data_IF_098234553681
#
_entry.id   IF_098234553681
#
_cell.length_a   1.000
_cell.length_b   1.000
_cell.length_c   1.000
_cell.angle_alpha   90.00
_cell.angle_beta   90.00
_cell.angle_gamma   90.00
#
_symmetry.space_group_name_H-M   'P 1'
#
loop_
_entity.id
_entity.type
_entity.pdbx_description
1 polymer ?
#
# COMPACT_ATOMS: atom_id res chain seq x y z
N UNK A 1 32.73 -23.32 4.03
CA UNK A 1 31.78 -24.49 3.60
C UNK A 1 30.80 -23.92 2.51
N UNK A 2 31.05 -24.15 1.00
CA UNK A 2 30.15 -23.71 0.01
C UNK A 2 28.77 -23.24 -0.24
N UNK A 3 28.27 -22.39 -0.68
CA UNK A 3 27.14 -21.57 -0.99
C UNK A 3 27.01 -22.47 -2.75
N UNK A 4 28.22 -22.82 -3.22
CA UNK A 4 27.65 -23.89 -4.80
C UNK A 4 27.22 -25.39 -4.32
N UNK A 5 27.16 -25.72 -3.08
CA UNK A 5 26.41 -26.98 -2.90
C UNK A 5 24.62 -26.86 -2.38
N UNK A 6 24.34 -25.78 -2.62
CA UNK A 6 22.76 -25.02 -2.07
C UNK A 6 21.90 -24.97 -3.25
N UNK A 7 22.77 -24.15 -4.51
CA UNK A 7 21.90 -24.25 -5.88
C UNK A 7 21.85 -25.72 -6.84
N UNK A 8 22.93 -26.30 -6.77
CA UNK A 8 22.96 -27.58 -7.02
C UNK A 8 21.19 -28.71 -6.45
N UNK A 9 21.38 -28.35 -5.45
CA UNK A 9 20.54 -29.28 -4.53
C UNK A 9 18.96 -28.68 -5.17
N UNK A 10 18.98 -27.13 -4.97
CA UNK A 10 17.56 -26.30 -5.95
C UNK A 10 17.17 -26.88 -7.49
N UNK A 11 18.53 -26.87 -7.80
CA UNK A 11 17.99 -27.19 -9.67
C UNK A 11 17.62 -28.35 -9.83
N UNK A 12 17.79 -29.87 -8.78
CA UNK A 12 17.11 -31.03 -8.87
C UNK A 12 15.82 -31.31 -8.41
N UNK A 13 15.03 -30.44 -7.86
CA UNK A 13 14.33 -30.48 -6.98
C UNK A 13 12.96 -29.83 -7.92
N UNK A 14 13.62 -28.88 -9.10
CA UNK A 14 12.35 -28.68 -10.06
C UNK A 14 12.72 -29.26 -11.26
N UNK A 15 13.33 -30.32 -11.48
CA UNK A 15 13.14 -31.06 -13.10
C UNK A 15 12.72 -32.27 -12.33
N UNK A 16 13.02 -33.04 -11.19
CA UNK A 16 12.19 -34.48 -10.47
C UNK A 16 11.10 -33.66 -10.43
N UNK A 17 9.99 -33.01 -10.08
CA UNK A 17 8.92 -32.70 -9.67
C UNK A 17 8.27 -33.23 -11.06
N UNK A 18 8.21 -33.07 -12.41
CA UNK A 18 7.58 -32.82 -13.93
C UNK A 18 7.55 -34.07 -14.63
N UNK A 19 7.77 -35.06 -13.98
CA UNK A 19 8.13 -36.62 -15.00
C UNK A 19 7.57 -37.71 -14.47
N UNK A 20 6.49 -37.73 -13.38
CA UNK A 20 5.44 -38.37 -13.08
C UNK A 20 4.05 -38.03 -13.17
N UNK A 21 3.39 -37.40 -13.82
CA UNK A 21 2.02 -37.51 -13.87
C UNK A 21 1.50 -37.11 -15.31
N UNK A 22 2.16 -37.89 -16.14
CA UNK A 22 0.94 -38.15 -17.57
C UNK A 22 1.50 -39.48 -18.15
N UNK A 23 0.38 -40.27 -16.89
CA UNK A 23 -0.55 -41.38 -17.50
C UNK A 23 -1.73 -41.45 -18.85
N UNK A 24 -1.68 -41.90 -19.90
CA UNK A 24 -2.03 -41.82 -21.16
C UNK A 24 -3.32 -42.13 -20.96
N UNK A 25 -4.50 -41.05 -20.94
CA UNK A 25 -6.11 -41.21 -21.32
C UNK A 25 -5.97 -41.22 -22.99
N UNK A 26 -6.28 -41.85 -23.20
CA UNK A 26 -6.91 -42.48 -24.89
C UNK A 26 -7.91 -42.17 -24.47
N UNK A 27 -8.24 -41.08 -25.37
CA UNK A 27 -9.18 -40.90 -26.00
C UNK A 27 -9.87 -41.41 -27.10
N UNK A 28 -10.94 -42.26 -26.87
CA UNK A 28 -11.57 -42.81 -27.47
C UNK A 28 -12.54 -41.88 -28.37
N UNK A 29 -13.05 -41.90 -29.50
CA UNK A 29 -13.88 -41.09 -30.45
C UNK A 29 -15.21 -41.70 -30.32
N UNK A 30 -16.00 -40.91 -29.28
CA UNK A 30 -17.34 -41.29 -29.74
C UNK A 30 -18.25 -40.23 -30.14
N UNK A 31 -18.72 -40.87 -31.31
CA UNK A 31 -19.76 -40.07 -31.93
C UNK A 31 -20.90 -39.22 -31.28
N UNK A 32 -21.09 -37.99 -31.20
CA UNK A 32 -22.38 -37.35 -30.91
C UNK A 32 -23.43 -37.84 -31.75
N UNK A 33 -24.16 -37.93 -30.21
CA UNK A 33 -25.80 -38.78 -30.89
C UNK A 33 -26.26 -37.36 -31.17
N UNK A 34 -27.87 -37.76 -32.27
CA UNK A 34 -28.37 -36.81 -32.72
C UNK A 34 -29.33 -36.02 -32.02
N UNK A 35 -29.54 -34.58 -32.11
CA UNK A 35 -30.84 -33.86 -31.10
C UNK A 35 -31.85 -33.45 -31.84
N UNK A 36 -32.95 -34.72 -31.34
CA UNK A 36 -34.38 -34.39 -31.91
C UNK A 36 -34.61 -33.18 -30.97
N UNK A 37 -35.22 -31.83 -32.18
CA UNK A 37 -35.50 -30.64 -31.41
C UNK A 37 -36.99 -30.60 -32.05
N UNK A 38 -38.11 -31.18 -30.92
CA UNK A 38 -39.48 -31.48 -32.01
C UNK A 38 -40.20 -30.97 -29.96
N UNK A 39 -40.83 -29.39 -29.99
CA UNK A 39 -41.89 -29.30 -29.50
C UNK A 39 -42.12 -29.65 -27.64
N UNK A 40 -41.71 -28.72 -27.51
CA UNK A 40 -42.50 -28.14 -26.15
C UNK A 40 -43.39 -27.08 -25.99
N UNK A 41 -44.75 -26.97 -25.80
CA UNK A 41 -45.59 -26.05 -25.89
C UNK A 41 -45.56 -25.37 -24.47
N UNK A 42 -45.20 -24.30 -24.59
CA UNK A 42 -45.49 -23.20 -23.35
C UNK A 42 -46.90 -22.91 -23.38
N UNK A 43 -47.27 -23.57 -21.88
CA UNK A 43 -48.72 -23.16 -21.06
C UNK A 43 -48.07 -22.03 -20.11
N UNK A 44 -48.65 -20.34 -20.42
CA UNK A 44 -48.30 -19.17 -19.40
C UNK A 44 -49.47 -19.69 -18.58
N UNK A 45 -49.12 -19.91 -17.42
CA UNK A 45 -50.08 -19.90 -16.11
C UNK A 45 -49.47 -20.33 -14.51
N UNK A 46 -48.42 -19.18 -14.17
CA UNK A 46 -48.37 -19.45 -12.70
C UNK A 46 -48.28 -17.91 -12.11
N UNK A 47 -48.83 -17.71 -11.54
CA UNK A 47 -49.37 -16.46 -10.57
C UNK A 47 -48.24 -16.46 -9.43
N UNK A 48 -46.88 -16.81 -9.19
CA UNK A 48 -46.10 -16.46 -8.21
C UNK A 48 -46.84 -15.70 -6.56
N UNK A 49 -47.01 -16.15 -5.94
CA UNK A 49 -47.59 -15.51 -4.26
C UNK A 49 -46.74 -15.78 -3.61
N UNK A 50 -45.28 -14.83 -3.45
CA UNK A 50 -44.00 -15.08 -2.75
C UNK A 50 -44.33 -13.96 -1.50
N UNK A 51 -45.12 -14.06 -0.41
CA UNK A 51 -45.17 -13.44 0.54
C UNK A 51 -44.23 -14.13 1.26
N UNK A 52 -43.16 -13.61 1.44
CA UNK A 52 -42.03 -14.29 2.30
C UNK A 52 -41.96 -13.64 3.71
N UNK A 53 -42.24 -14.53 4.80
CA UNK A 53 -42.12 -14.00 5.97
C UNK A 53 -40.65 -14.12 6.26
N UNK A 54 -40.46 -12.25 6.70
CA UNK A 54 -38.94 -12.36 7.19
C UNK A 54 -38.94 -11.86 8.73
N UNK A 55 -39.52 -13.12 8.87
CA UNK A 55 -39.39 -12.53 10.76
C UNK A 55 -38.28 -14.23 11.16
N UNK A 56 -37.50 -14.49 10.38
CA UNK A 56 -36.29 -15.16 10.72
C UNK A 56 -34.56 -14.50 10.42
N UNK A 57 -34.31 -13.94 10.35
CA UNK A 57 -33.42 -13.00 10.32
C UNK A 57 -32.13 -13.28 11.63
N UNK A 58 -31.89 -13.94 11.95
CA UNK A 58 -31.06 -14.28 13.10
C UNK A 58 -30.51 -13.06 13.37
N UNK A 59 -30.25 -12.59 14.49
CA UNK A 59 -29.21 -11.17 14.46
C UNK A 59 -27.70 -11.32 14.31
N UNK A 60 -27.62 -10.85 13.62
CA UNK A 60 -25.22 -11.44 13.50
C UNK A 60 -24.57 -10.50 14.22
N UNK A 61 -24.75 -11.62 15.02
CA UNK A 61 -23.44 -11.31 16.21
C UNK A 61 -22.99 -10.34 15.80
N UNK A 62 -22.62 -9.04 16.05
CA UNK A 62 -21.97 -7.76 16.70
C UNK A 62 -20.57 -8.29 16.82
N UNK A 63 -19.52 -9.05 15.57
CA UNK A 63 -18.29 -8.91 15.79
C UNK A 63 -17.77 -8.00 16.22
N UNK A 64 -17.19 -7.73 17.39
CA UNK A 64 -16.71 -6.29 17.54
C UNK A 64 -15.31 -6.26 16.61
N UNK A 65 -15.67 -5.57 15.74
CA UNK A 65 -14.35 -5.13 14.76
C UNK A 65 -13.26 -4.83 15.29
N UNK A 66 -11.97 -5.58 15.51
CA UNK A 66 -10.57 -5.07 15.54
C UNK A 66 -10.38 -3.62 15.39
N UNK A 67 -11.09 -3.04 14.15
CA UNK A 67 -11.03 -1.71 14.01
C UNK A 67 -11.46 -0.82 14.74
N UNK A 68 -12.78 -0.88 15.34
CA UNK A 68 -13.91 -0.13 16.02
C UNK A 68 -12.53 -0.01 17.64
N UNK A 69 -12.40 -1.27 18.08
CA UNK A 69 -11.29 -0.96 19.26
C UNK A 69 -10.10 0.44 18.72
N UNK A 70 -9.25 0.27 17.90
CA UNK A 70 -8.48 0.76 17.45
C UNK A 70 -8.96 1.84 16.92
N UNK A 71 -9.82 2.30 16.56
CA UNK A 71 -10.37 4.45 15.84
C UNK A 71 -11.12 4.46 17.47
N UNK A 72 -11.65 3.61 18.12
CA UNK A 72 -12.30 5.03 19.66
C UNK A 72 -11.16 4.91 20.53
N UNK A 73 -10.25 3.73 20.49
CA UNK A 73 -8.97 4.75 21.34
C UNK A 73 -8.37 5.69 20.64
N UNK A 74 -9.07 6.53 20.32
CA UNK A 74 -8.24 8.17 19.79
C UNK A 74 -7.73 8.73 21.60
N UNK A 75 -6.77 8.11 21.91
CA UNK A 75 -6.42 8.68 22.90
C UNK A 75 -5.65 9.98 21.83
N UNK A 76 -5.72 11.42 22.46
CA UNK A 76 -4.77 12.65 22.26
C UNK A 76 -3.62 12.38 21.90
N UNK A 77 -2.80 12.76 21.00
CA UNK A 77 -1.31 12.53 20.31
C UNK A 77 -0.81 12.74 22.21
N UNK A 78 -0.09 11.77 22.95
CA UNK A 78 0.65 12.19 23.95
C UNK A 78 1.59 12.83 23.32
N UNK A 79 1.95 14.19 23.75
CA UNK A 79 3.01 14.67 23.79
C UNK A 79 4.60 13.73 23.83
N UNK A 80 4.69 13.86 22.51
CA UNK A 80 6.01 13.25 22.65
C UNK A 80 7.69 13.78 23.39
N UNK A 81 8.38 12.99 24.42
CA UNK A 81 9.49 13.16 24.75
C UNK A 81 10.31 12.61 24.12
N UNK A 82 11.18 12.99 23.59
CA UNK A 82 12.45 11.77 22.72
C UNK A 82 13.13 10.98 23.77
N UNK A 83 13.71 11.72 25.22
CA UNK A 83 14.41 11.70 26.33
C UNK A 83 14.02 10.59 27.14
N UNK A 84 12.33 10.69 26.98
CA UNK A 84 12.00 9.27 28.05
C UNK A 84 12.15 8.15 27.91
N UNK A 85 12.69 7.82 26.57
CA UNK A 85 13.26 6.60 26.21
C UNK A 85 14.44 6.39 26.05
N UNK A 86 15.10 4.91 26.45
CA UNK A 86 16.40 4.52 26.11
C UNK A 86 16.22 4.69 24.12
N UNK A 87 17.58 4.86 24.05
CA UNK A 87 18.00 5.10 22.54
C UNK A 87 17.82 3.65 21.81
N UNK A 88 17.34 3.37 21.16
CA UNK A 88 17.19 2.57 19.67
C UNK A 88 17.93 1.50 19.58
N UNK A 89 17.87 0.16 19.62
CA UNK A 89 18.73 -0.68 19.55
C UNK A 89 19.60 -0.24 17.74
N UNK A 90 20.99 -0.67 18.00
CA UNK A 90 21.76 -0.52 16.44
C UNK A 90 21.32 -0.81 15.49
N UNK A 91 21.62 -0.07 14.28
CA UNK A 91 21.33 0.03 13.38
C UNK A 91 21.86 -1.75 12.43
N UNK A 92 21.16 -2.15 11.81
CA UNK A 92 21.40 -3.03 10.78
C UNK A 92 21.44 -4.68 11.77
N UNK A 93 21.14 -4.42 13.13
CA UNK A 93 20.61 -5.48 13.65
C UNK A 93 20.00 -6.37 13.16
N UNK A 94 19.70 -7.63 13.28
CA UNK A 94 18.84 -8.61 12.14
C UNK A 94 17.51 -8.63 13.20
N UNK A 95 16.82 -7.96 12.66
CA UNK A 95 14.82 -7.86 13.54
C UNK A 95 14.47 -9.18 14.18
N UNK A 96 15.17 -10.10 14.04
CA UNK A 96 14.95 -11.63 14.87
C UNK A 96 15.25 -11.51 15.61
N UNK A 97 16.25 -10.13 16.46
CA UNK A 97 17.39 -9.85 17.89
C UNK A 97 16.21 -9.13 18.20
N UNK A 98 15.75 -8.15 17.88
CA UNK A 98 15.05 -6.65 18.60
C UNK A 98 13.45 -6.79 18.11
N UNK A 99 12.78 -7.44 17.16
CA UNK A 99 11.50 -7.66 17.63
C UNK A 99 10.92 -7.70 18.44
N UNK A 100 11.19 -8.50 19.72
CA UNK A 100 10.48 -8.48 20.69
C UNK A 100 10.24 -6.73 21.80
N UNK A 101 11.66 -6.92 22.03
CA UNK A 101 11.78 -5.14 22.56
C UNK A 101 11.72 -4.09 21.87
N UNK A 102 11.65 -4.21 20.62
CA UNK A 102 10.78 -3.27 19.61
C UNK A 102 9.96 -3.25 20.27
N UNK A 103 8.76 -4.20 20.13
CA UNK A 103 6.98 -4.38 20.09
C UNK A 103 7.19 -3.95 21.60
N UNK A 104 7.27 -4.06 22.91
CA UNK A 104 7.76 -4.33 24.53
C UNK A 104 7.70 -2.59 24.59
N UNK A 105 8.43 -2.50 23.96
CA UNK A 105 8.64 -0.75 24.17
C UNK A 105 7.84 0.17 23.04
N UNK A 106 7.37 -0.44 22.07
CA UNK A 106 6.48 0.01 21.55
C UNK A 106 5.12 0.34 22.12
N UNK A 107 4.38 -0.89 23.03
CA UNK A 107 3.53 -1.52 23.88
C UNK A 107 3.04 -0.53 24.71
N UNK A 108 4.61 -0.31 25.20
CA UNK A 108 4.21 1.26 26.61
C UNK A 108 4.47 2.53 26.07
N UNK A 109 4.07 2.89 24.59
CA UNK A 109 4.14 4.09 24.25
C UNK A 109 5.66 4.92 23.44
N UNK A 110 6.30 3.62 23.68
CA UNK A 110 7.50 4.25 22.98
C UNK A 110 7.68 4.45 21.38
N UNK A 111 7.10 5.71 21.27
CA UNK A 111 7.23 6.42 19.35
C UNK A 111 7.89 6.02 18.96
N UNK A 112 9.27 6.02 19.34
CA UNK A 112 10.72 5.58 18.68
C UNK A 112 10.30 4.02 18.00
N UNK A 113 10.15 3.40 18.99
CA UNK A 113 10.27 1.97 18.85
C UNK A 113 9.31 1.32 17.73
N UNK A 114 7.84 2.12 18.16
CA UNK A 114 7.09 1.95 17.09
C UNK A 114 7.35 2.48 15.61
N UNK A 115 8.08 3.58 15.47
CA UNK A 115 8.34 3.78 14.14
C UNK A 115 9.27 2.98 13.89
N UNK A 116 9.96 2.36 14.23
CA UNK A 116 11.29 1.59 13.63
C UNK A 116 10.56 0.21 13.47
N UNK A 117 10.06 -0.79 14.80
CA UNK A 117 9.01 -1.79 14.23
C UNK A 117 8.18 -1.30 12.68
N UNK A 118 7.81 -0.30 12.73
CA UNK A 118 6.75 -0.48 11.42
C UNK A 118 7.24 -0.40 10.33
N UNK A 119 8.42 0.41 10.33
CA UNK A 119 9.62 0.15 9.34
C UNK A 119 10.36 -0.88 8.61
N UNK A 120 10.50 -1.66 9.87
CA UNK A 120 10.74 -2.81 9.73
C UNK A 120 9.98 -3.79 9.18
N UNK A 121 8.80 -3.64 9.81
CA UNK A 121 7.82 -4.59 9.44
C UNK A 121 7.75 -4.23 7.55
N UNK A 122 7.61 -2.89 7.19
CA UNK A 122 6.91 -2.29 5.72
C UNK A 122 8.19 -3.26 4.65
N UNK A 123 9.63 -2.88 5.46
CA UNK A 123 10.61 -3.53 4.91
C UNK A 123 10.52 -5.10 4.67
N UNK A 124 10.05 -5.40 5.72
CA UNK A 124 9.90 -7.26 5.71
C UNK A 124 8.78 -7.64 4.87
N UNK A 125 7.46 -6.90 4.87
CA UNK A 125 6.59 -7.34 3.97
C UNK A 125 6.70 -6.80 1.94
N UNK A 126 7.69 -5.92 2.37
CA UNK A 126 8.15 -5.58 0.83
C UNK A 126 9.01 -6.90 0.49
N UNK A 127 9.95 -7.26 1.03
CA UNK A 127 11.01 -8.07 0.78
C UNK A 127 10.15 -9.52 0.30
N UNK A 128 9.15 -9.67 1.24
CA UNK A 128 8.26 -11.41 0.94
C UNK A 128 7.68 -10.60 -0.61
N UNK A 129 6.88 -10.00 -0.53
CA UNK A 129 6.03 -9.80 -1.84
C UNK A 129 6.86 -9.66 -3.04
N UNK A 130 8.14 -9.39 -2.87
CA UNK A 130 9.01 -8.62 -4.22
C UNK A 130 9.62 -10.07 -4.77
N UNK A 131 9.61 -11.32 -3.62
CA UNK A 131 9.88 -12.69 -3.49
C UNK A 131 9.39 -13.36 -4.37
N UNK A 132 7.82 -13.30 -3.32
CA UNK A 132 6.36 -14.03 -4.62
C UNK A 132 6.42 -13.53 -6.07
N UNK A 133 6.41 -12.37 -6.31
CA UNK A 133 6.56 -11.71 -7.28
C UNK A 133 7.49 -12.58 -8.36
N UNK A 134 8.74 -12.18 -8.27
CA UNK A 134 9.71 -13.47 -8.52
C UNK A 134 9.13 -14.39 -8.88
N UNK A 135 9.17 -15.82 -8.16
CA UNK A 135 8.72 -16.60 -7.86
C UNK A 135 7.23 -17.04 -8.97
N UNK A 136 6.41 -16.18 -9.04
CA UNK A 136 5.24 -16.03 -9.75
C UNK A 136 5.73 -15.78 -11.28
N UNK A 137 6.61 -14.86 -11.57
CA UNK A 137 7.35 -14.96 -13.11
C UNK A 137 7.93 -15.73 -13.56
N UNK A 138 8.76 -16.49 -12.46
CA UNK A 138 9.17 -17.58 -12.96
C UNK A 138 8.60 -18.75 -13.29
N UNK A 139 7.57 -19.10 -12.83
CA UNK A 139 6.37 -19.93 -13.26
C UNK A 139 5.70 -19.60 -13.84
N UNK A 140 5.79 -18.11 -14.67
CA UNK A 140 5.24 -17.97 -15.93
C UNK A 140 5.98 -18.16 -17.09
N UNK A 141 6.83 -18.11 -16.92
CA UNK A 141 7.91 -18.08 -18.25
C UNK A 141 8.60 -19.09 -18.20
N UNK A 142 8.53 -19.96 -18.61
CA UNK A 142 9.04 -21.07 -18.56
C UNK A 142 10.19 -21.31 -19.86
N UNK A 143 9.85 -21.02 -20.59
CA UNK A 143 10.69 -20.80 -21.83
C UNK A 143 12.01 -19.10 -22.34
N UNK A 144 12.32 -18.82 -21.08
CA UNK A 144 13.06 -17.75 -21.16
C UNK A 144 14.67 -17.85 -22.22
N UNK A 145 14.82 -16.85 -22.59
CA UNK A 145 16.38 -16.82 -23.40
C UNK A 145 17.31 -17.33 -22.16
N UNK A 146 18.31 -17.68 -21.87
CA UNK A 146 19.30 -18.62 -21.06
C UNK A 146 19.81 -17.00 -19.69
N UNK A 147 20.00 -15.52 -20.92
CA UNK A 147 20.19 -14.47 -20.07
C UNK A 147 19.28 -13.67 -19.20
N UNK A 148 17.75 -14.03 -19.39
CA UNK A 148 16.71 -13.46 -19.02
C UNK A 148 15.93 -14.74 -18.05
N UNK A 149 16.72 -16.10 -17.84
CA UNK A 149 16.25 -16.90 -16.68
C UNK A 149 17.76 -16.61 -15.63
N UNK A 150 18.96 -16.00 -16.25
CA UNK A 150 19.95 -15.97 -15.45
C UNK A 150 19.43 -14.84 -14.39
N UNK A 151 18.84 -13.80 -15.23
CA UNK A 151 18.76 -12.45 -14.46
C UNK A 151 17.70 -12.69 -13.57
N UNK A 152 16.78 -13.45 -13.78
CA UNK A 152 15.33 -14.11 -12.88
C UNK A 152 16.23 -14.87 -11.64
N UNK A 153 16.88 -15.89 -11.89
CA UNK A 153 17.89 -16.05 -10.85
C UNK A 153 18.11 -15.54 -9.83
N UNK A 154 19.10 -14.65 -10.34
CA UNK A 154 20.27 -13.85 -9.46
C UNK A 154 18.94 -12.27 -8.81
N UNK A 155 17.79 -12.09 -9.31
CA UNK A 155 16.70 -11.38 -8.73
C UNK A 155 15.74 -12.38 -7.53
N UNK A 156 16.02 -13.32 -7.84
CA UNK A 156 15.27 -14.44 -6.58
C UNK A 156 16.35 -14.65 -5.61
N UNK A 157 17.84 -14.71 -6.00
CA UNK A 157 18.67 -14.86 -4.32
C UNK A 157 18.58 -13.31 -3.95
N UNK A 158 18.75 -12.55 -4.46
CA UNK A 158 18.57 -10.88 -3.96
C UNK A 158 17.70 -11.16 -3.40
N UNK A 159 16.11 -11.21 -3.82
CA UNK A 159 15.20 -11.54 -2.80
C UNK A 159 14.80 -12.33 -1.92
N UNK A 160 15.66 -13.55 -2.11
CA UNK A 160 15.53 -14.77 -0.89
C UNK A 160 16.76 -13.75 0.10
N UNK A 161 17.92 -13.33 -0.33
CA UNK A 161 18.72 -12.70 0.77
C UNK A 161 18.03 -11.56 2.03
N UNK A 162 17.04 -10.89 1.48
CA UNK A 162 16.38 -9.86 1.93
C UNK A 162 15.08 -10.34 2.77
N UNK A 163 15.13 -11.78 2.58
CA UNK A 163 13.69 -12.20 3.78
C UNK A 163 14.56 -13.00 4.60
N UNK A 164 16.10 -13.62 4.75
CA UNK A 164 16.17 -14.07 5.97
C UNK A 164 16.57 -12.98 7.03
N UNK A 165 16.33 -11.86 7.51
CA UNK A 165 16.03 -11.46 8.41
C UNK A 165 15.00 -11.09 8.85
N UNK A 166 13.43 -11.53 8.30
CA UNK A 166 12.18 -11.57 8.44
C UNK A 166 11.47 -13.03 8.95
N UNK A 167 12.51 -13.84 9.36
CA UNK A 167 11.96 -15.11 10.11
C UNK A 167 10.82 -14.91 11.30
N UNK A 168 11.37 -14.14 11.96
CA UNK A 168 11.10 -13.54 13.38
C UNK A 168 9.39 -12.87 12.75
N UNK A 169 9.04 -11.98 11.72
CA UNK A 169 7.75 -11.53 11.48
C UNK A 169 6.83 -12.45 11.35
N UNK A 170 6.74 -13.41 11.18
CA UNK A 170 5.42 -14.61 10.80
C UNK A 170 4.75 -14.34 11.56
N UNK A 171 4.57 -13.97 12.88
CA UNK A 171 3.75 -13.83 13.60
C UNK A 171 3.04 -12.97 13.72
N UNK A 172 3.77 -11.17 12.91
CA UNK A 172 3.13 -10.07 13.15
C UNK A 172 2.30 -9.91 11.89
N UNK A 173 1.10 -9.46 11.98
CA UNK A 173 0.09 -9.40 10.95
C UNK A 173 0.18 -7.55 10.70
N UNK A 174 -0.31 -7.95 8.99
CA UNK A 174 -0.22 -6.68 8.74
C UNK A 174 -1.11 -5.11 9.31
N UNK A 175 -1.88 -5.48 10.50
CA UNK A 175 -2.45 -4.91 11.39
C UNK A 175 -1.27 -4.73 12.40
N UNK A 176 -0.52 -4.90 12.82
CA UNK A 176 0.42 -4.72 13.44
C UNK A 176 1.12 -3.71 12.97
N UNK A 177 1.97 -3.78 12.11
CA UNK A 177 2.56 -2.48 11.28
C UNK A 177 1.96 -1.39 10.91
N UNK A 178 0.51 -1.18 10.55
CA UNK A 178 -0.44 -0.44 10.76
C UNK A 178 -0.32 0.39 12.08
N UNK A 179 -0.65 -0.69 12.85
CA UNK A 179 -1.09 -0.17 14.46
C UNK A 179 0.41 0.70 14.91
N UNK A 180 1.45 0.04 14.55
CA UNK A 180 2.49 1.04 15.15
C UNK A 180 3.12 1.74 14.39
N UNK A 181 2.62 1.96 12.98
CA UNK A 181 2.79 3.18 12.07
C UNK A 181 2.01 4.36 12.36
N UNK A 182 0.97 4.14 12.90
CA UNK A 182 -0.44 5.40 13.47
C UNK A 182 -0.12 5.27 14.37
N UNK A 183 0.39 4.57 15.46
CA UNK A 183 0.90 5.87 16.79
C UNK A 183 2.52 6.38 16.47
N UNK A 184 3.26 6.17 16.27
CA UNK A 184 4.41 7.21 15.64
C UNK A 184 4.33 8.71 15.10
N UNK A 185 3.22 7.90 14.00
CA UNK A 185 2.48 9.42 13.06
C UNK A 185 1.89 10.15 13.98
N UNK A 186 0.94 9.71 14.71
CA UNK A 186 0.06 10.32 15.96
C UNK A 186 1.32 11.07 16.75
N UNK A 187 2.65 10.62 16.83
CA UNK A 187 3.33 11.46 18.00
C UNK A 187 4.56 12.37 16.78
N UNK A 188 3.99 12.41 15.69
CA UNK A 188 4.59 13.78 14.98
C UNK A 188 5.55 13.04 13.89
N UNK A 189 5.94 11.98 14.07
CA UNK A 189 7.34 11.39 12.91
C UNK A 189 6.58 10.95 11.78
N UNK A 190 7.39 12.15 10.71
CA UNK A 190 7.10 12.16 9.44
C UNK A 190 7.38 10.80 8.45
N UNK A 191 8.11 9.89 8.41
CA UNK A 191 8.34 8.45 8.20
C UNK A 191 6.81 7.87 8.25
N UNK A 192 6.54 7.68 10.00
CA UNK A 192 5.60 7.20 10.03
C UNK A 192 4.26 7.52 9.80
N UNK A 193 4.13 8.93 9.28
CA UNK A 193 3.10 9.67 9.25
C UNK A 193 2.94 8.95 7.19
N UNK A 194 3.83 9.23 6.51
CA UNK A 194 4.38 8.55 5.49
C UNK A 194 3.93 7.08 5.31
N UNK A 195 4.25 6.06 6.01
CA UNK A 195 3.62 4.90 5.88
C UNK A 195 2.32 4.45 6.18
N UNK A 196 2.32 5.09 7.09
CA UNK A 196 0.57 5.03 8.08
C UNK A 196 -0.28 5.12 6.72
N UNK A 197 -0.31 6.79 5.92
CA UNK A 197 -0.92 7.51 4.60
C UNK A 197 -1.45 5.97 4.07
N UNK A 198 0.12 5.65 3.41
CA UNK A 198 -0.01 4.55 2.64
C UNK A 198 -0.89 3.31 3.06
N UNK A 199 -0.86 2.40 4.23
CA UNK A 199 -1.08 1.10 4.67
C UNK A 199 -2.80 1.68 5.13
N UNK A 200 -3.26 2.86 5.25
CA UNK A 200 -4.55 3.19 5.60
C UNK A 200 -5.29 2.61 4.51
N UNK A 201 -4.92 2.38 3.34
CA UNK A 201 -5.96 2.16 1.87
C UNK A 201 -5.78 0.80 2.02
N UNK A 202 -4.90 0.34 2.33
CA UNK A 202 -5.02 -1.49 2.48
C UNK A 202 -5.57 -2.07 3.51
N UNK A 203 -5.51 -1.42 4.68
CA UNK A 203 -6.41 -2.00 5.94
C UNK A 203 -8.17 -1.52 5.44
N UNK A 204 -7.94 -0.42 4.85
CA UNK A 204 -9.23 -0.26 4.47
C UNK A 204 -10.18 -0.97 3.29
N UNK A 205 -9.60 -1.74 2.23
CA UNK A 205 -9.66 -2.49 1.47
C UNK A 205 -9.71 -3.81 2.24
N UNK A 206 -9.09 -3.78 3.04
CA UNK A 206 -9.17 -5.23 3.65
C UNK A 206 -10.06 -5.84 4.53
N UNK A 207 -10.68 -4.75 4.94
CA UNK A 207 -11.67 -5.13 6.56
C UNK A 207 -12.70 -4.17 6.11
N UNK A 208 -13.95 -5.11 6.50
CA UNK A 208 -15.03 -4.71 7.15
C UNK A 208 -15.20 -3.08 8.06
N UNK A 209 -14.79 -2.04 7.85
CA UNK A 209 -15.39 -0.89 8.13
C UNK A 209 -16.83 -0.41 8.18
N UNK A 210 -17.39 0.14 9.31
CA UNK A 210 -18.52 0.76 9.17
C UNK A 210 -18.33 2.04 8.27
N UNK A 211 -19.40 2.68 7.55
CA UNK A 211 -19.08 4.31 7.28
C UNK A 211 -18.34 5.05 8.32
N UNK A 212 -18.55 5.02 8.89
CA UNK A 212 -17.83 6.29 10.05
C UNK A 212 -16.58 5.99 10.48
N UNK A 213 -15.89 4.73 11.06
CA UNK A 213 -15.02 4.31 11.00
C UNK A 213 -13.98 4.79 10.12
N UNK A 214 -14.56 4.52 8.44
CA UNK A 214 -13.88 4.50 7.67
C UNK A 214 -13.36 6.06 7.27
N UNK A 215 -14.66 7.25 7.73
CA UNK A 215 -14.72 8.94 7.45
C UNK A 215 -13.33 8.88 8.36
N UNK A 216 -13.35 8.57 9.73
CA UNK A 216 -12.38 8.91 10.44
C UNK A 216 -10.54 8.32 10.55
N UNK A 217 -10.59 7.24 9.68
CA UNK A 217 -9.32 6.83 8.95
C UNK A 217 -8.94 7.68 8.11
N UNK A 218 -9.59 7.98 7.20
CA UNK A 218 -9.88 8.97 5.78
C UNK A 218 -9.42 10.41 6.41
N UNK A 219 -10.02 10.89 7.43
CA UNK A 219 -9.58 12.13 7.97
C UNK A 219 -8.61 12.19 8.53
N UNK A 220 -7.83 11.18 8.66
CA UNK A 220 -6.68 11.16 9.93
C UNK A 220 -5.40 10.94 8.85
N UNK A 221 -5.42 9.90 7.64
CA UNK A 221 -4.90 10.01 6.86
C UNK A 221 -4.38 11.22 6.04
N UNK A 222 -5.37 11.90 5.60
CA UNK A 222 -5.26 13.15 5.28
C UNK A 222 -4.36 14.13 5.74
N UNK A 223 -4.58 14.45 7.22
CA UNK A 223 -4.11 15.34 8.03
C UNK A 223 -3.02 14.74 8.41
N UNK A 224 -2.30 13.20 8.34
CA UNK A 224 -1.02 13.13 8.57
C UNK A 224 -0.15 13.18 7.42
N UNK A 225 -0.78 13.10 5.75
CA UNK A 225 -0.45 13.32 4.78
C UNK A 225 -0.01 15.26 4.19
N UNK A 226 -1.17 15.89 4.87
CA UNK A 226 -0.94 17.51 4.79
C UNK A 226 0.25 17.82 5.63
N UNK A 227 0.69 17.08 7.03
CA UNK A 227 1.36 17.54 8.03
C UNK A 227 2.78 17.06 7.83
N UNK A 228 2.76 15.73 7.10
CA UNK A 228 3.76 14.94 6.06
C UNK A 228 4.81 16.19 4.97
N UNK A 229 3.76 16.10 4.36
CA UNK A 229 4.27 17.45 3.13
C UNK A 229 4.60 18.98 3.24
N UNK A 230 3.72 19.51 4.80
CA UNK A 230 4.49 20.48 5.04
C UNK A 230 6.05 20.49 5.47
N UNK A 231 5.96 19.56 6.56
CA UNK A 231 7.43 19.04 6.57
C UNK A 231 8.59 18.42 5.38
N UNK A 232 8.57 18.76 4.11
CA UNK A 232 8.94 18.45 3.42
C UNK A 232 8.82 17.77 2.73
N UNK A 233 8.11 16.65 3.05
CA UNK A 233 7.85 14.83 2.29
C UNK A 233 7.81 15.16 0.86
N UNK A 234 8.29 14.67 0.23
CA UNK A 234 7.82 14.65 -1.09
C UNK A 234 7.18 13.27 -1.40
N UNK A 235 7.22 12.29 -0.53
CA UNK A 235 6.04 11.26 -0.95
C UNK A 235 5.01 11.51 -0.47
N UNK A 236 4.42 12.74 0.33
CA UNK A 236 3.39 13.15 1.35
C UNK A 236 2.98 13.92 -0.10
N UNK A 237 3.48 14.55 -0.52
CA UNK A 237 3.15 15.49 -1.51
C UNK A 237 2.49 14.61 -2.88
N UNK A 238 3.41 13.80 -3.08
CA UNK A 238 3.23 13.16 -4.08
C UNK A 238 1.95 11.92 -3.90
N UNK A 239 1.85 11.70 -2.97
CA UNK A 239 0.40 10.86 -2.36
C UNK A 239 -1.14 11.84 -2.56
N UNK A 240 -0.86 13.23 -2.08
CA UNK A 240 -1.51 14.21 -1.96
C UNK A 240 -2.00 14.22 -3.31
N UNK A 241 -1.01 14.13 -4.52
CA UNK A 241 -1.28 14.53 -6.24
C UNK A 241 -2.39 13.19 -6.17
N UNK A 242 -1.92 11.98 -5.68
CA UNK A 242 -2.82 10.59 -6.32
C UNK A 242 -4.27 11.09 -5.79
N UNK A 243 -4.24 11.23 -4.70
CA UNK A 243 -5.34 11.61 -3.83
C UNK A 243 -6.15 12.23 -4.92
N UNK A 244 -6.01 13.89 -5.48
CA UNK A 244 -6.79 14.69 -5.64
C UNK A 244 -6.44 14.29 -7.44
N UNK A 245 -5.82 13.45 -7.89
CA UNK A 245 -5.95 13.50 -9.56
C UNK A 245 -7.40 12.74 -10.01
N UNK A 246 -7.57 13.05 -11.17
CA UNK A 246 -9.10 12.33 -11.63
C UNK A 246 -9.24 11.05 -11.93
N UNK A 247 -7.59 10.33 -12.15
CA UNK A 247 -7.58 8.88 -12.61
C UNK A 247 -7.31 8.42 -11.42
N UNK A 248 -6.87 9.22 -9.74
CA UNK A 248 -6.43 8.47 -8.88
C UNK A 248 -8.08 7.79 -7.85
N UNK A 249 -8.19 6.22 -7.95
CA UNK A 249 -8.80 5.50 -7.43
C UNK A 249 -8.97 5.77 -6.02
N UNK A 250 -9.35 7.11 -5.57
CA UNK A 250 -8.93 7.54 -4.18
C UNK A 250 -10.18 8.00 -3.74
N UNK A 251 -10.78 6.83 -3.34
CA UNK A 251 -12.01 6.19 -2.51
C UNK A 251 -12.96 6.99 -2.49
N UNK A 252 -14.09 7.85 -3.75
CA UNK A 252 -15.26 8.25 -3.78
C UNK A 252 -16.35 7.97 -2.80
N UNK A 253 -16.03 7.91 -0.88
CA UNK A 253 -16.46 7.67 -0.14
C UNK A 253 -16.78 8.83 0.71
N UNK A 254 -15.63 10.16 0.16
CA UNK A 254 -15.95 11.66 0.61
C UNK A 254 -16.32 12.31 -0.43
N UNK A 255 -17.28 11.95 -1.31
CA UNK A 255 -18.25 13.02 -2.91
C UNK A 255 -18.03 14.24 -1.93
N UNK A 256 -16.98 15.10 -2.13
CA UNK A 256 -16.82 16.37 -1.71
C UNK A 256 -16.22 16.56 -0.40
N UNK A 257 -14.94 17.04 -0.25
CA UNK A 257 -14.16 17.89 0.60
C UNK A 257 -14.93 19.13 0.39
N UNK A 258 -16.24 19.59 -0.08
CA UNK A 258 -16.72 20.09 -1.02
C UNK A 258 -16.36 21.31 -2.08
N UNK A 259 -15.14 20.04 -2.56
CA UNK A 259 -13.91 20.77 -3.69
C UNK A 259 -15.03 20.34 -5.09
N UNK A 260 -14.59 21.13 -5.70
CA UNK A 260 -15.16 20.86 -7.48
C UNK A 260 -13.83 20.51 -7.69
N UNK A 261 -14.45 20.62 -9.27
CA UNK A 261 -13.83 19.77 -10.22
C UNK A 261 -12.13 20.88 -10.24
N UNK A 262 -12.43 22.07 -10.83
CA UNK A 262 -11.30 22.74 -10.38
C UNK A 262 -10.77 22.98 -9.41
N UNK A 263 -11.31 23.18 -8.21
CA UNK A 263 -10.21 23.37 -6.66
C UNK A 263 -9.21 22.44 -6.69
N UNK A 264 -9.60 21.01 -7.01
CA UNK A 264 -8.98 20.02 -7.18
C UNK A 264 -7.79 19.83 -8.06
N UNK A 265 -8.18 20.74 -9.46
CA UNK A 265 -6.86 20.34 -10.33
C UNK A 265 -5.86 21.79 -10.45
N UNK A 266 -6.20 22.69 -9.38
CA UNK A 266 -5.60 24.06 -8.94
C UNK A 266 -4.68 23.07 -7.40
N UNK A 267 -5.33 22.63 -6.72
CA UNK A 267 -4.67 21.55 -5.93
C UNK A 267 -3.30 20.56 -6.46
N UNK A 268 -3.94 19.96 -7.63
CA UNK A 268 -2.53 19.39 -7.92
C UNK A 268 -1.57 19.95 -8.78
N UNK A 269 -2.08 20.83 -9.08
CA UNK A 269 -1.05 22.25 -9.98
C UNK A 269 -0.11 22.48 -9.25
N UNK A 270 -0.42 23.05 -7.47
CA UNK A 270 0.37 23.55 -6.57
C UNK A 270 1.07 22.96 -6.16
N UNK A 271 0.61 21.29 -6.05
CA UNK A 271 1.81 20.39 -5.00
C UNK A 271 2.47 19.65 -6.16
N UNK A 272 2.16 19.86 -7.53
CA UNK A 272 2.87 19.64 -8.69
C UNK A 272 4.13 20.61 -8.75
N UNK A 273 4.07 22.14 -8.49
CA UNK A 273 5.25 22.89 -8.12
C UNK A 273 5.76 22.80 -7.27
N UNK A 274 4.92 22.33 -6.02
CA UNK A 274 5.86 21.83 -4.98
C UNK A 274 6.66 20.57 -5.24
N UNK A 275 6.55 19.42 -5.69
CA UNK A 275 6.94 18.64 -6.27
C UNK A 275 8.29 19.01 -6.98
N UNK A 276 8.27 19.88 -8.09
CA UNK A 276 8.93 20.24 -8.88
C UNK A 276 10.12 21.28 -8.18
N UNK A 277 9.85 21.91 -7.34
CA UNK A 277 11.05 22.72 -7.08
C UNK A 277 12.14 22.00 -6.53
N UNK A 278 11.45 21.03 -5.30
CA UNK A 278 12.03 20.03 -5.12
C UNK A 278 13.10 19.52 -6.10
N UNK A 279 12.44 19.35 -7.13
CA UNK A 279 14.02 18.15 -7.60
C UNK A 279 14.45 19.06 -9.32
N UNK A 280 14.20 20.20 -8.80
CA UNK A 280 15.52 21.81 -9.20
C UNK A 280 14.99 21.77 -10.44
N UNK A 281 14.91 23.22 -10.70
CA UNK A 281 15.31 24.12 -11.70
C UNK A 281 14.45 23.93 -13.32
N UNK A 282 13.89 25.05 -13.39
CA UNK A 282 13.39 25.04 -15.38
C UNK A 282 12.24 24.81 -15.19
N UNK A 283 11.04 25.32 -15.39
CA UNK A 283 9.85 24.77 -15.95
C UNK A 283 9.09 26.11 -16.48
N UNK A 284 8.87 26.61 -17.64
CA UNK A 284 8.15 27.77 -18.19
C UNK A 284 6.79 27.52 -18.43
N UNK A 285 5.39 28.07 -18.00
CA UNK A 285 4.41 27.98 -18.09
C UNK A 285 3.42 28.19 -19.16
N UNK A 286 3.71 28.47 -20.16
CA UNK A 286 3.34 28.96 -21.71
C UNK A 286 2.54 27.66 -22.42
N UNK A 287 1.99 26.84 -21.93
CA UNK A 287 0.91 25.61 -22.55
C UNK A 287 -0.59 25.42 -21.21
N UNK A 288 -1.19 26.47 -21.42
CA UNK A 288 -2.35 26.10 -20.90
C UNK A 288 -3.54 26.11 -22.01
N UNK A 289 -3.92 25.70 -22.87
CA UNK A 289 -5.48 26.15 -23.26
C UNK A 289 -5.93 25.32 -24.53
N UNK A 290 -7.02 24.14 -24.42
CA UNK A 290 -7.84 23.81 -25.01
C UNK A 290 -7.61 22.77 -25.73
N UNK A 291 -7.53 21.18 -25.71
CA UNK A 291 -7.01 20.02 -26.29
C UNK A 291 -7.50 20.05 -27.30
N UNK A 292 -6.76 19.80 -28.88
CA UNK A 292 -7.52 18.78 -29.81
C UNK A 292 -6.88 17.69 -29.88
N UNK A 293 -6.94 16.57 -31.26
CA UNK A 293 -6.91 15.35 -31.31
C UNK A 293 -5.06 14.88 -31.30
N UNK A 294 -4.38 16.12 -31.22
CA UNK A 294 -2.78 15.85 -31.13
C UNK A 294 -2.33 16.75 -29.44
N UNK A 295 -3.26 16.98 -29.05
CA UNK A 295 -3.03 17.46 -27.89
C UNK A 295 -3.42 16.12 -26.89
N UNK A 296 -4.18 15.71 -27.24
CA UNK A 296 -5.23 14.13 -26.61
C UNK A 296 -3.93 13.00 -26.78
N UNK A 297 -3.05 13.14 -27.80
CA UNK A 297 -1.86 12.25 -28.00
C UNK A 297 -0.95 12.55 -27.38
N UNK A 298 -0.38 14.07 -27.09
CA UNK A 298 0.23 14.93 -25.85
C UNK A 298 0.43 14.44 -24.85
N UNK A 299 -0.68 14.19 -24.24
CA UNK A 299 -1.71 13.64 -22.68
C UNK A 299 -1.46 12.20 -22.83
N UNK A 300 -1.59 11.76 -23.30
CA UNK A 300 -0.83 10.11 -23.77
C UNK A 300 0.56 9.80 -23.54
N UNK A 301 1.52 10.93 -24.15
CA UNK A 301 2.73 11.00 -23.91
C UNK A 301 2.81 11.76 -22.58
N UNK A 302 2.22 12.38 -21.78
CA UNK A 302 2.58 13.27 -20.57
C UNK A 302 2.24 11.72 -19.50
N UNK A 303 1.30 11.33 -19.81
CA UNK A 303 1.03 10.23 -18.87
C UNK A 303 1.92 9.18 -19.04
N UNK A 304 2.65 8.80 -19.74
CA UNK A 304 3.67 8.05 -20.17
C UNK A 304 5.24 7.96 -19.24
N UNK A 305 5.19 9.48 -19.87
CA UNK A 305 6.28 10.49 -19.27
C UNK A 305 6.22 10.35 -17.39
N UNK A 306 4.80 11.14 -16.81
CA UNK A 306 4.71 11.01 -15.54
C UNK A 306 4.54 9.36 -14.93
N UNK A 307 4.30 8.55 -15.88
CA UNK A 307 3.81 7.07 -15.28
C UNK A 307 5.70 6.52 -14.81
N UNK A 308 6.55 7.09 -16.05
CA UNK A 308 8.09 6.70 -15.95
C UNK A 308 8.65 7.90 -14.93
N UNK A 309 8.31 8.88 -14.52
CA UNK A 309 8.73 9.59 -13.77
C UNK A 309 7.89 9.21 -11.79
N UNK A 310 7.37 8.85 -12.03
CA UNK A 310 6.80 8.20 -10.62
C UNK A 310 7.86 7.16 -10.82
N UNK A 311 7.91 6.11 -11.35
CA UNK A 311 8.76 5.17 -10.92
C UNK A 311 10.21 5.33 -10.65
N UNK A 312 10.41 6.41 -11.20
CA UNK A 312 11.77 7.34 -10.86
C UNK A 312 12.08 7.98 -9.77
N UNK A 313 11.11 9.00 -9.63
CA UNK A 313 10.69 9.17 -8.09
C UNK A 313 10.36 8.13 -6.77
N UNK A 314 9.56 7.04 -6.67
CA UNK A 314 9.61 5.96 -6.41
C UNK A 314 10.85 4.96 -6.22
N UNK A 315 11.74 5.17 -6.97
CA UNK A 315 12.99 4.50 -6.93
C UNK A 315 13.98 5.51 -6.20
N UNK A 316 14.28 6.91 -6.46
CA UNK A 316 14.82 7.80 -6.04
C UNK A 316 14.82 8.02 -4.15
N UNK A 317 13.12 7.68 -4.49
CA UNK A 317 12.63 7.85 -3.01
C UNK A 317 13.06 6.54 -1.85
N UNK A 318 13.26 5.31 -2.99
CA UNK A 318 13.88 3.74 -2.14
C UNK A 318 15.52 4.15 -1.85
N UNK A 319 15.78 5.06 -2.73
CA UNK A 319 17.05 5.37 -2.03
C UNK A 319 18.04 6.28 -1.45
N UNK A 320 16.73 7.86 -1.05
CA UNK A 320 16.80 8.36 0.38
C UNK A 320 16.76 7.99 1.42
N UNK A 321 15.58 7.42 1.54
CA UNK A 321 14.76 6.32 2.71
C UNK A 321 15.90 5.28 2.72
N UNK A 322 16.34 4.50 2.24
CA UNK A 322 17.72 3.43 1.98
C UNK A 322 19.20 4.21 2.60
N UNK A 323 18.98 5.58 2.09
CA UNK A 323 20.27 6.30 3.12
C UNK A 323 20.21 6.48 4.48
N UNK A 324 18.98 7.11 4.43
CA UNK A 324 18.72 7.46 6.00
C UNK A 324 18.24 6.17 6.93
N UNK A 325 19.45 5.82 7.29
CA UNK A 325 18.69 4.28 7.99
C UNK A 325 17.31 4.23 8.91
N UNK A 326 16.84 3.83 8.97
CA UNK A 326 15.31 3.85 9.66
C UNK A 326 15.56 4.28 11.24
N UNK A 327 16.90 4.09 11.96
CA UNK A 327 16.81 4.41 13.33
C UNK A 327 17.23 6.14 13.27
N UNK A 328 17.63 7.01 12.13
CA UNK A 328 17.79 8.01 12.02
C UNK A 328 16.35 8.48 11.49
N UNK A 329 15.44 7.87 10.36
CA UNK A 329 14.28 8.18 10.42
C UNK A 329 13.16 8.40 11.50
N UNK A 330 13.52 7.26 12.46
CA UNK A 330 13.02 7.51 13.91
C UNK A 330 13.53 8.10 14.86
N UNK A 331 14.47 8.71 15.24
CA UNK A 331 15.07 9.63 15.83
C UNK A 331 14.98 11.26 15.79
N UNK A 332 14.84 11.22 14.51
CA UNK A 332 14.90 12.45 13.79
C UNK A 332 14.07 12.64 12.83
N UNK A 333 12.88 13.27 13.69
CA UNK A 333 11.61 13.34 12.52
C UNK A 333 10.03 13.84 12.76
N UNK A 334 10.33 14.30 14.35
CA UNK A 334 9.25 14.36 15.01
C UNK A 334 8.83 16.07 14.87
N UNK A 335 7.75 16.24 14.43
CA UNK A 335 6.97 17.58 14.46
C UNK A 335 5.87 17.37 15.58
N UNK A 336 4.96 18.61 16.26
CA UNK A 336 4.10 18.68 16.43
C UNK A 336 2.98 17.99 15.93
N UNK A 337 2.50 17.31 16.61
CA UNK A 337 1.13 16.26 15.75
C UNK A 337 0.53 17.17 15.45
N UNK A 338 -0.23 16.85 14.21
CA UNK A 338 -1.21 17.22 13.90
C UNK A 338 -2.63 17.08 14.55
N UNK A 339 -3.41 18.44 14.32
CA UNK A 339 -4.44 18.59 15.53
C UNK A 339 -5.89 17.44 14.48
N UNK A 340 -5.98 16.23 14.65
CA UNK A 340 -6.55 15.34 14.16
C UNK A 340 -8.15 15.26 14.94
N UNK A 341 -8.59 16.35 15.48
CA UNK A 341 -9.98 16.63 15.77
C UNK A 341 -10.41 17.41 14.22
N UNK A 342 -10.01 18.09 13.88
CA UNK A 342 -10.07 19.37 12.72
C UNK A 342 -9.93 18.18 11.49
N UNK A 343 -11.31 18.29 10.93
CA UNK A 343 -10.87 18.28 9.55
C UNK A 343 -10.03 18.99 8.92
N UNK A 344 -9.24 18.49 7.91
CA UNK A 344 -8.19 19.33 7.10
C UNK A 344 -9.37 20.21 5.87
N UNK A 345 -9.40 21.84 6.34
CA UNK A 345 -9.84 22.71 5.58
C UNK A 345 -8.79 23.11 4.39
N UNK A 346 -9.03 22.16 3.07
CA UNK A 346 -8.32 21.93 2.29
C UNK A 346 -8.38 23.46 1.07
N UNK A 347 -9.00 24.17 0.92
CA UNK A 347 -9.23 25.70 0.71
C UNK A 347 -8.85 26.58 1.55
N UNK A 348 -8.07 26.34 2.96
CA UNK A 348 -7.43 27.28 3.71
C UNK A 348 -6.33 26.67 3.57
N UNK A 349 -6.05 25.31 3.10
CA UNK A 349 -4.60 24.63 3.32
C UNK A 349 -3.88 25.51 1.72
N UNK A 350 -4.73 25.71 1.06
CA UNK A 350 -4.32 25.86 -0.43
C UNK A 350 -4.34 26.83 -0.86
N UNK A 351 -5.30 28.02 0.02
CA UNK A 351 -5.12 29.41 -0.31
C UNK A 351 -6.14 29.45 -1.18
N UNK A 352 -7.62 28.77 -1.01
CA UNK A 352 -8.59 29.00 -2.03
C UNK A 352 -9.66 29.87 -1.54
N UNK A 353 -9.49 30.10 -0.25
CA UNK A 353 -10.43 31.30 0.42
C UNK A 353 -10.72 32.72 -0.27
N UNK A 354 -11.61 33.03 -0.84
CA UNK A 354 -11.97 34.00 -1.18
C UNK A 354 -12.53 35.00 -0.61
#
# INVERSE_FOLDING_TARGET
>A
MSVRFVAASLLLIIIGSGLWYFDSVEQADVPAPPMDVSGVAVTTDQRLTTEADHSNVLPLEQTSSMVSDAVASVQLATEFDPKAWPALPEEGAPLTTMVDELRHRADQGDHKAACRLALELAACNDAIGHLQFQEQQARRRANLEPEQQADLIRGMEEALQRTEGCASVAGLRDWDRWRYARQAARAGNVAAMELYAFDATRIVLGSSLSSAELKVLLGERDAMLMAAARAGSVVAVQALIQRFSPMGSGMALDPDAGLTEVERAQIVETLGQVSLAGEKSHFDINSLGILNDQETARVAELERNFSAARAAVAQQHRAVSAMMGANAQCESGYLPAPDLRQAVDWRHEFGMNR
#
